data_IF_979895210018
#
_entry.id   IF_979895210018
#
_cell.length_a   1.000
_cell.length_b   1.000
_cell.length_c   1.000
_cell.angle_alpha   90.00
_cell.angle_beta   90.00
_cell.angle_gamma   90.00
#
_symmetry.space_group_name_H-M   'P 1'
#
loop_
_entity.id
_entity.type
_entity.pdbx_description
1 polymer ?
#
# COMPACT_ATOMS: atom_id res chain seq x y z
N UNK A 1 -10.59 -9.93 5.27
CA UNK A 1 -10.15 -8.31 5.55
C UNK A 1 -10.44 -7.73 4.61
N UNK A 2 -10.61 -6.29 4.46
CA UNK A 2 -11.11 -5.66 3.77
C UNK A 2 -10.68 -3.85 4.11
N UNK A 3 -9.88 -3.45 2.94
CA UNK A 3 -10.27 -1.67 2.97
C UNK A 3 -10.94 -1.12 2.06
N UNK A 4 -11.15 -0.03 1.87
CA UNK A 4 -12.09 0.44 0.93
C UNK A 4 -11.16 1.42 0.27
N UNK A 5 -11.50 1.66 -1.44
CA UNK A 5 -10.88 2.62 -1.83
C UNK A 5 -12.12 3.95 -2.50
N UNK A 6 -11.91 4.65 -3.22
CA UNK A 6 -13.20 6.06 -3.79
C UNK A 6 -14.42 5.42 -4.25
N UNK A 7 -14.16 4.18 -4.80
CA UNK A 7 -15.96 3.56 -5.59
C UNK A 7 -16.25 2.48 -4.66
N UNK A 8 -15.50 2.28 -3.46
CA UNK A 8 -16.44 1.39 -2.48
C UNK A 8 -17.02 2.71 -1.47
N UNK A 9 -16.46 3.39 -1.24
CA UNK A 9 -16.13 5.16 -0.11
C UNK A 9 -17.34 6.02 -0.53
N UNK A 10 -17.28 6.16 -1.94
CA UNK A 10 -18.46 7.63 -2.99
C UNK A 10 -17.79 7.49 -4.34
N UNK A 11 -18.35 8.53 -4.98
CA UNK A 11 -17.60 8.37 -6.64
C UNK A 11 -16.10 8.72 -6.68
N UNK A 12 -16.18 8.73 -7.70
CA UNK A 12 -14.80 8.52 -8.33
C UNK A 12 -13.62 9.61 -7.78
N UNK A 13 -12.49 9.48 -7.03
CA UNK A 13 -12.00 10.78 -6.29
C UNK A 13 -12.47 11.02 -5.00
N UNK A 14 -13.39 10.48 -4.65
CA UNK A 14 -14.59 10.82 -3.46
C UNK A 14 -13.19 11.32 -2.36
N UNK A 15 -13.34 12.00 -1.47
CA UNK A 15 -12.48 12.48 -0.35
C UNK A 15 -13.26 12.26 1.32
N UNK A 16 -12.37 13.09 1.92
CA UNK A 16 -13.51 13.54 3.21
C UNK A 16 -14.27 14.58 3.59
N UNK A 17 -14.77 14.88 2.25
CA UNK A 17 -15.93 15.89 2.23
C UNK A 17 -17.18 15.03 1.75
N UNK A 18 -17.08 13.95 1.06
CA UNK A 18 -17.97 13.77 0.81
C UNK A 18 -19.17 13.48 1.72
N UNK A 19 -20.42 13.66 1.76
CA UNK A 19 -21.74 14.05 2.77
C UNK A 19 -22.06 12.44 3.18
N UNK A 20 -21.84 11.61 2.46
CA UNK A 20 -22.64 10.60 2.97
C UNK A 20 -21.15 9.35 3.44
N UNK A 21 -20.26 10.07 3.79
CA UNK A 21 -19.42 9.17 4.29
C UNK A 21 -19.34 8.48 5.47
N UNK A 22 -20.29 8.85 6.62
CA UNK A 22 -20.42 7.73 8.00
C UNK A 22 -21.76 6.49 7.01
N UNK A 23 -22.51 6.77 5.85
CA UNK A 23 -23.23 6.09 5.78
C UNK A 23 -21.91 5.01 4.70
N UNK A 24 -21.30 5.70 4.15
CA UNK A 24 -20.57 4.46 3.53
C UNK A 24 -19.75 3.88 4.46
N UNK A 25 -19.32 4.33 5.29
CA UNK A 25 -18.75 3.49 6.57
C UNK A 25 -19.34 2.31 6.98
N UNK A 26 -20.78 3.13 7.65
CA UNK A 26 -21.56 1.82 8.24
C UNK A 26 -22.13 0.59 7.39
N UNK A 27 -22.21 1.12 5.69
CA UNK A 27 -22.18 -0.08 4.66
C UNK A 27 -21.34 -1.07 4.63
N UNK A 28 -19.89 -0.48 4.71
CA UNK A 28 -18.61 -0.94 4.20
C UNK A 28 -18.68 -2.10 5.56
N UNK A 29 -18.53 -1.55 6.86
CA UNK A 29 -18.68 -2.71 7.84
C UNK A 29 -19.54 -3.77 7.95
N UNK A 30 -20.74 -3.30 7.44
CA UNK A 30 -21.66 -4.27 7.25
C UNK A 30 -21.09 -5.73 6.74
N UNK A 31 -20.79 -5.01 5.14
CA UNK A 31 -20.12 -6.11 4.44
C UNK A 31 -18.87 -6.92 4.73
N UNK A 32 -17.92 -6.34 5.45
CA UNK A 32 -16.41 -6.52 6.06
C UNK A 32 -16.41 -6.47 7.36
N UNK A 33 -16.59 -7.55 8.22
CA UNK A 33 -16.39 -7.45 9.81
C UNK A 33 -14.92 -7.43 9.93
N UNK A 34 -14.71 -6.60 9.42
CA UNK A 34 -12.90 -6.24 10.19
C UNK A 34 -12.86 -6.22 11.61
N UNK A 35 -11.74 -6.46 12.64
CA UNK A 35 -11.62 -6.33 13.56
C UNK A 35 -11.10 -5.40 13.87
N UNK A 36 -12.36 -3.79 14.16
CA UNK A 36 -12.08 -2.49 14.23
C UNK A 36 -12.69 -2.55 15.19
N UNK A 37 -12.11 -1.29 16.26
CA UNK A 37 -12.74 -1.69 17.86
C UNK A 37 -13.48 0.16 17.33
N UNK A 38 -13.70 0.55 16.72
CA UNK A 38 -13.74 2.29 16.35
C UNK A 38 -14.63 2.06 15.07
N UNK A 39 -14.98 3.49 15.28
CA UNK A 39 -16.04 3.90 13.98
C UNK A 39 -15.26 4.36 11.93
N UNK A 40 -13.74 3.99 12.41
CA UNK A 40 -13.16 3.96 11.10
C UNK A 40 -12.40 2.66 10.84
N UNK A 41 -12.09 3.09 9.54
CA UNK A 41 -11.95 1.59 8.83
C UNK A 41 -10.22 1.05 8.54
N UNK A 42 -9.80 1.53 9.67
CA UNK A 42 -8.08 0.95 9.84
C UNK A 42 -7.70 0.80 10.84
N UNK A 43 -6.80 -0.74 11.01
CA UNK A 43 -6.58 -1.78 11.72
C UNK A 43 -5.64 -2.07 11.34
N UNK A 44 -4.94 -3.48 12.44
CA UNK A 44 -4.00 -4.22 12.05
C UNK A 44 -4.05 -5.52 12.54
N UNK A 45 -3.95 -6.50 12.13
CA UNK A 45 -3.56 -7.67 12.66
C UNK A 45 -2.29 -8.37 12.12
N UNK A 46 -1.93 -9.21 12.92
CA UNK A 46 -0.72 -10.61 12.27
C UNK A 46 -1.34 -11.78 12.07
N UNK A 47 -0.29 -12.95 11.36
CA UNK A 47 -0.27 -14.21 10.43
C UNK A 47 1.32 -14.58 11.10
N UNK A 48 1.43 -15.30 12.03
CA UNK A 48 2.74 -15.70 12.81
C UNK A 48 4.11 -14.13 12.66
N UNK A 49 4.66 -14.42 11.79
CA UNK A 49 6.13 -13.43 12.16
C UNK A 49 5.40 -11.90 11.05
N UNK A 50 4.39 -12.04 10.42
CA UNK A 50 4.16 -10.85 9.55
C UNK A 50 2.67 -9.88 10.22
N UNK A 51 2.96 -8.68 9.94
CA UNK A 51 1.77 -8.14 10.41
C UNK A 51 1.64 -7.08 9.13
N UNK A 52 0.03 -6.90 9.06
CA UNK A 52 -1.01 -6.35 8.10
C UNK A 52 -0.92 -4.94 9.14
N UNK A 53 -1.05 -3.57 8.41
CA UNK A 53 -1.50 -2.07 8.63
C UNK A 53 -2.45 -1.41 7.55
N UNK A 54 -4.20 -1.96 7.55
CA UNK A 54 -5.15 -1.49 6.75
C UNK A 54 -5.16 -0.30 6.92
N UNK A 55 -5.22 0.39 5.90
CA UNK A 55 -5.37 1.70 5.85
C UNK A 55 -6.64 2.19 5.28
N UNK A 56 -7.32 3.62 5.99
CA UNK A 56 -8.36 4.49 5.28
C UNK A 56 -7.72 5.52 4.66
N UNK A 57 -7.84 5.43 3.25
CA UNK A 57 -7.30 6.11 2.61
C UNK A 57 -8.08 7.81 1.64
N UNK A 58 -9.78 7.37 2.35
CA UNK A 58 -10.37 8.33 2.22
C UNK A 58 -11.25 9.00 3.42
N UNK A 59 -11.91 8.37 3.82
CA UNK A 59 -12.58 9.02 5.44
C UNK A 59 -11.77 10.45 5.68
N UNK A 60 -10.51 10.56 5.82
CA UNK A 60 -10.27 11.95 6.42
C UNK A 60 -9.03 12.72 5.34
N UNK A 61 -9.23 12.50 3.93
CA UNK A 61 -8.55 12.83 3.01
C UNK A 61 -8.83 13.88 2.49
N UNK A 62 -8.06 14.86 2.56
CA UNK A 62 -8.19 16.45 1.93
C UNK A 62 -6.89 16.70 0.97
N UNK A 63 -7.52 15.75 -0.17
CA UNK A 63 -6.96 15.76 -1.45
C UNK A 63 -5.35 17.22 -1.55
N UNK A 64 -4.38 16.48 -1.33
CA UNK A 64 -3.24 16.43 -1.83
C UNK A 64 -2.27 17.08 -0.02
N UNK A 65 -3.00 17.06 0.56
CA UNK A 65 -2.62 17.80 2.16
C UNK A 65 -2.77 16.84 2.84
N UNK A 66 -3.66 15.84 3.22
CA UNK A 66 -3.53 14.80 3.98
C UNK A 66 -3.96 13.71 3.70
N UNK A 67 -3.85 12.13 3.56
CA UNK A 67 -4.72 11.11 3.32
C UNK A 67 -5.50 10.16 4.00
N UNK A 68 -4.22 9.85 5.27
CA UNK A 68 -4.64 9.88 6.50
C UNK A 68 -4.95 10.27 8.11
N UNK A 69 -4.67 11.76 7.80
CA UNK A 69 -5.43 12.82 8.84
C UNK A 69 -4.33 12.39 10.21
N UNK A 70 -4.32 13.29 11.09
CA UNK A 70 -3.15 12.83 12.37
C UNK A 70 -3.45 11.54 12.82
N UNK A 71 -4.93 11.19 13.55
CA UNK A 71 -5.06 10.47 14.30
C UNK A 71 -4.21 8.83 13.62
N UNK A 72 -4.84 8.70 12.47
CA UNK A 72 -4.66 7.77 11.99
C UNK A 72 -3.16 7.62 11.47
N UNK A 73 -2.05 8.52 11.59
CA UNK A 73 -0.75 8.25 11.14
C UNK A 73 -0.13 8.35 12.51
N UNK A 74 -0.75 9.09 13.32
CA UNK A 74 -0.33 8.49 14.73
C UNK A 74 -0.59 6.98 15.44
N UNK A 75 -1.77 6.44 15.09
CA UNK A 75 -2.08 5.50 15.70
C UNK A 75 -0.98 4.25 14.70
N UNK A 76 -0.53 4.95 13.44
CA UNK A 76 0.17 3.65 12.38
C UNK A 76 1.30 3.93 13.04
N UNK A 77 2.16 4.71 13.27
CA UNK A 77 3.86 5.17 13.97
C UNK A 77 3.23 4.53 15.11
N UNK A 78 2.56 4.76 16.03
CA UNK A 78 2.59 3.21 17.19
C UNK A 78 2.86 2.04 16.71
N UNK A 79 1.72 1.32 16.28
CA UNK A 79 1.37 0.19 15.89
C UNK A 79 2.74 -0.38 15.00
N UNK A 80 3.74 0.70 13.81
CA UNK A 80 4.50 0.60 13.47
C UNK A 80 6.10 0.18 14.74
N UNK A 81 5.63 0.97 15.26
CA UNK A 81 6.81 1.16 16.58
C UNK A 81 6.73 -0.40 17.47
N UNK A 82 5.78 -0.40 17.33
CA UNK A 82 6.02 -1.20 18.90
C UNK A 82 5.92 -3.36 17.82
N UNK A 83 5.82 -3.03 16.67
CA UNK A 83 5.79 -4.57 15.87
C UNK A 83 7.21 -4.92 15.69
N UNK A 84 7.22 -6.41 16.49
CA UNK A 84 8.29 -7.22 15.89
C UNK A 84 8.23 -8.17 14.60
N UNK A 85 7.33 -7.66 13.43
CA UNK A 85 7.25 -8.73 12.80
C UNK A 85 8.32 -8.85 11.91
N UNK A 86 8.74 -9.85 10.95
CA UNK A 86 9.66 -10.08 10.14
C UNK A 86 9.05 -8.78 8.92
N UNK A 87 8.02 -8.73 8.39
CA UNK A 87 7.27 -8.04 7.10
C UNK A 87 6.47 -7.18 7.88
N UNK A 88 5.98 -6.08 7.16
CA UNK A 88 5.65 -5.63 7.98
C UNK A 88 4.44 -4.74 6.61
N UNK A 89 3.50 -5.28 5.85
CA UNK A 89 2.70 -4.52 4.85
C UNK A 89 1.64 -3.32 5.32
N UNK A 90 1.98 -2.55 4.76
CA UNK A 90 0.83 -1.40 5.03
C UNK A 90 0.48 -1.64 3.48
N UNK A 91 -1.19 -1.99 4.14
CA UNK A 91 -2.33 -1.65 2.90
C UNK A 91 -2.72 -0.60 2.50
N UNK A 92 -3.39 0.24 1.40
CA UNK A 92 -3.47 1.33 1.12
C UNK A 92 -4.19 1.16 -0.11
N UNK A 93 -5.73 1.78 -0.56
CA UNK A 93 -6.24 2.22 -1.42
C UNK A 93 -5.48 2.43 -2.46
N UNK A 94 -5.48 3.74 -2.71
CA UNK A 94 -4.67 4.36 -3.80
C UNK A 94 -2.92 4.09 -3.60
N UNK A 95 -2.23 4.40 -4.89
CA UNK A 95 -0.70 4.13 -5.12
C UNK A 95 -0.11 4.79 -3.67
N UNK A 96 1.07 4.08 -3.23
CA UNK A 96 1.50 4.58 -1.98
C UNK A 96 2.78 5.45 -2.60
N UNK A 97 3.54 4.39 -2.89
CA UNK A 97 4.93 5.24 -3.74
C UNK A 97 5.33 5.25 -4.98
N UNK A 98 5.11 6.37 -5.54
CA UNK A 98 5.05 6.72 -7.32
C UNK A 98 5.79 8.35 -7.16
N UNK A 99 7.14 8.98 -7.00
CA UNK A 99 7.16 9.82 -7.29
C UNK A 99 6.97 10.35 -9.07
N UNK A 100 6.60 9.47 -9.95
CA UNK A 100 6.67 9.79 -11.16
C UNK A 100 5.10 9.83 -11.45
N UNK A 101 3.76 9.80 -10.22
CA UNK A 101 2.63 9.53 -10.40
C UNK A 101 2.19 10.92 -11.16
N UNK A 102 1.06 10.44 -11.62
CA UNK A 102 0.32 11.97 -12.70
C UNK A 102 -1.41 11.87 -12.10
N UNK A 103 -1.06 10.81 -11.00
CA UNK A 103 -2.88 10.03 -10.08
C UNK A 103 -2.86 10.38 -8.53
N UNK A 104 -3.83 10.59 -8.04
CA UNK A 104 -3.59 10.27 -6.46
C UNK A 104 -2.57 9.09 -6.20
N UNK A 105 -1.64 9.82 -5.59
CA UNK A 105 -0.33 8.87 -4.75
C UNK A 105 -0.27 8.96 -3.09
N UNK A 106 -0.30 8.38 -1.88
CA UNK A 106 -0.04 8.68 -0.81
C UNK A 106 1.82 9.88 -0.88
N UNK A 107 2.50 9.37 -1.46
CA UNK A 107 3.83 10.07 -1.65
C UNK A 107 3.44 11.79 -2.21
N UNK A 108 2.30 11.62 -2.63
CA UNK A 108 2.42 13.37 -3.28
C UNK A 108 1.12 14.19 -1.92
N UNK A 109 1.28 13.34 -0.97
CA UNK A 109 0.60 14.29 0.26
C UNK A 109 2.23 14.96 1.19
N UNK A 110 3.46 15.08 0.12
CA UNK A 110 4.12 15.46 1.13
C UNK A 110 4.80 15.58 2.53
N UNK A 111 4.07 16.79 3.31
CA UNK A 111 4.21 16.75 4.64
C UNK A 111 3.96 15.03 5.72
N UNK A 112 3.06 14.50 4.91
CA UNK A 112 2.01 13.67 5.96
C UNK A 112 3.26 12.34 5.62
N UNK A 113 3.06 12.18 4.12
CA UNK A 113 4.50 11.19 3.69
C UNK A 113 5.55 11.11 4.06
N UNK A 114 6.24 12.38 4.39
CA UNK A 114 7.74 12.72 5.06
C UNK A 114 7.39 12.16 6.48
N UNK A 115 7.09 12.72 7.21
CA UNK A 115 6.43 12.85 8.41
C UNK A 115 6.71 11.18 8.84
N UNK A 116 6.28 10.42 7.95
CA UNK A 116 5.63 8.64 8.37
C UNK A 116 7.38 8.26 7.77
N UNK A 117 7.45 8.84 7.02
CA UNK A 117 8.75 7.93 6.54
C UNK A 117 10.48 8.28 7.61
N UNK A 118 10.35 9.89 8.09
CA UNK A 118 11.19 10.47 9.16
C UNK A 118 11.04 9.87 10.27
N UNK A 119 9.49 9.30 10.85
CA UNK A 119 9.58 8.26 11.80
C UNK A 119 10.29 6.86 11.68
N UNK A 120 9.86 6.14 10.75
CA UNK A 120 10.33 4.97 10.25
C UNK A 120 11.64 4.86 10.03
N UNK A 121 12.47 6.51 9.80
CA UNK A 121 13.72 5.96 10.04
C UNK A 121 14.54 6.09 11.09
N UNK A 122 13.98 7.15 12.33
CA UNK A 122 13.95 7.71 13.69
C UNK A 122 14.12 6.14 14.36
N UNK A 123 13.03 5.44 14.22
CA UNK A 123 12.72 4.43 14.94
C UNK A 123 13.42 3.30 14.59
N UNK A 124 14.03 3.51 13.32
CA UNK A 124 14.29 2.18 12.89
C UNK A 124 13.86 0.83 12.71
N UNK A 125 12.57 1.70 12.20
CA UNK A 125 11.76 0.19 12.36
C UNK A 125 12.01 -0.32 10.54
N UNK A 126 12.42 -1.35 10.61
CA UNK A 126 12.25 -2.56 9.55
C UNK A 126 11.13 -3.36 8.89
N UNK A 127 11.20 -3.69 7.65
CA UNK A 127 10.40 -4.92 7.04
C UNK A 127 9.06 -4.25 6.41
N UNK A 128 9.20 -2.82 6.14
CA UNK A 128 7.88 -2.37 5.54
C UNK A 128 8.09 -2.33 3.92
N UNK A 129 6.75 -2.66 3.40
CA UNK A 129 6.44 -3.16 2.10
C UNK A 129 5.20 -2.33 2.06
N UNK A 130 4.57 -1.41 0.81
CA UNK A 130 3.51 -1.17 0.68
C UNK A 130 2.53 -2.16 -0.23
N UNK A 131 1.22 -2.34 -0.23
CA UNK A 131 0.58 -3.24 -0.95
C UNK A 131 -0.50 -2.16 -1.24
N UNK A 132 -0.77 -1.85 -2.48
CA UNK A 132 -1.48 -0.50 -3.05
C UNK A 132 -2.52 -1.42 -4.41
N UNK A 133 -3.46 -0.51 -4.57
CA UNK A 133 -3.96 -0.71 -5.68
C UNK A 133 -4.53 0.44 -6.70
N UNK A 134 -5.80 1.09 -7.32
CA UNK A 134 -6.52 1.94 -7.90
C UNK A 134 -5.84 2.29 -9.25
N UNK A 135 -4.85 1.74 -10.00
CA UNK A 135 -3.77 2.27 -11.08
C UNK A 135 -4.56 1.48 -12.13
N UNK A 136 -5.43 0.29 -12.14
CA UNK A 136 -5.93 -0.19 -13.31
C UNK A 136 -4.79 -0.98 -14.14
N UNK A 137 -3.67 -1.21 -13.30
CA UNK A 137 -2.66 -1.91 -13.63
C UNK A 137 -1.50 -2.74 -12.70
N UNK A 138 -0.84 -3.61 -12.59
CA UNK A 138 -0.08 -3.98 -11.90
C UNK A 138 1.40 -3.46 -12.38
N UNK A 139 2.25 -3.06 -10.62
CA UNK A 139 3.99 -2.68 -11.07
C UNK A 139 4.22 -3.24 -9.76
N UNK A 140 5.89 -3.22 -9.58
CA UNK A 140 6.34 -3.33 -8.72
C UNK A 140 7.56 -2.10 -8.49
N UNK A 141 7.41 -0.59 -7.99
CA UNK A 141 8.32 0.39 -7.68
C UNK A 141 9.40 0.26 -6.64
N UNK A 142 9.91 0.39 -6.64
CA UNK A 142 11.38 0.26 -5.60
C UNK A 142 11.88 1.59 -5.73
N UNK A 143 11.66 2.31 -4.61
CA UNK A 143 12.40 3.64 -4.30
C UNK A 143 13.60 3.68 -2.89
N UNK A 144 13.94 4.01 -3.26
CA UNK A 144 15.39 4.68 -2.29
C UNK A 144 15.55 5.48 -1.86
N UNK A 145 15.22 5.85 -0.64
CA UNK A 145 15.23 7.29 0.33
C UNK A 145 16.78 6.91 1.05
N UNK A 146 16.78 8.26 1.70
CA UNK A 146 18.11 8.59 1.52
C UNK A 146 18.19 8.42 3.28
N UNK A 147 19.29 7.25 3.32
CA UNK A 147 19.47 7.06 4.86
C UNK A 147 18.39 5.92 5.28
N UNK A 148 17.90 5.03 4.14
CA UNK A 148 16.66 4.27 4.31
C UNK A 148 17.28 3.06 4.00
N UNK A 149 16.50 1.69 4.25
CA UNK A 149 16.22 0.45 3.28
C UNK A 149 15.66 0.91 2.00
N UNK A 150 15.42 0.06 0.83
CA UNK A 150 14.67 0.51 -0.38
C UNK A 150 13.34 0.21 0.49
N UNK A 151 12.17 0.72 -0.57
CA UNK A 151 10.87 0.60 -0.01
C UNK A 151 10.22 0.37 -1.45
N UNK A 152 9.28 -0.69 -1.15
CA UNK A 152 8.57 -1.30 -2.33
C UNK A 152 6.47 -1.27 -2.17
N UNK A 153 6.49 -0.82 -3.53
CA UNK A 153 5.06 -0.80 -3.50
C UNK A 153 4.32 -1.27 -4.41
N UNK A 154 3.93 -2.52 -3.99
CA UNK A 154 3.44 -3.27 -4.70
C UNK A 154 1.98 -3.46 -5.26
N UNK A 155 1.51 -2.49 -6.49
CA UNK A 155 0.76 -1.96 -7.03
C UNK A 155 -0.19 -3.29 -7.36
N UNK A 156 -1.47 -3.96 -7.34
CA UNK A 156 -1.99 -4.61 -7.95
C UNK A 156 -3.32 -4.29 -8.58
N UNK A 157 -3.81 -4.07 -9.42
CA UNK A 157 -5.60 -3.50 -10.00
C UNK A 157 -5.38 -3.80 -11.37
N UNK A 158 -6.70 -4.46 -12.02
CA UNK A 158 -7.80 -4.18 -11.50
C UNK A 158 -7.88 -5.84 -11.54
N UNK A 159 -8.96 -6.50 -10.62
CA UNK A 159 -9.72 -8.16 -10.03
C UNK A 159 -10.34 -7.91 -11.15
N UNK A 160 -11.38 -7.04 -11.56
CA UNK A 160 -12.55 -6.98 -12.11
C UNK A 160 -13.42 -5.25 -12.85
N UNK A 161 -13.01 -4.40 -12.68
CA UNK A 161 -12.48 -3.34 -13.47
C UNK A 161 -11.52 -3.10 -14.84
N UNK A 162 -11.86 -2.61 -15.20
CA UNK A 162 -11.05 -2.75 -17.15
C UNK A 162 -9.54 -2.00 -16.83
N UNK A 163 -8.90 -2.60 -17.19
CA UNK A 163 -7.57 -2.56 -17.34
C UNK A 163 -7.10 -0.79 -18.03
N UNK A 164 -6.07 -0.21 -17.48
CA UNK A 164 -5.50 1.20 -18.31
C UNK A 164 -4.39 0.85 -18.80
N UNK A 165 -4.21 1.37 -19.82
CA UNK A 165 -2.64 1.20 -20.16
C UNK A 165 -1.88 2.28 -19.70
N UNK A 166 -1.27 2.36 -19.59
CA UNK A 166 -0.07 3.83 -19.43
C UNK A 166 0.43 4.37 -20.86
N UNK A 167 -0.17 5.70 -21.57
CA UNK A 167 0.48 5.93 -22.60
C UNK A 167 1.45 6.58 -22.82
N UNK A 168 2.47 6.20 -24.23
CA UNK A 168 4.07 6.37 -23.83
C UNK A 168 4.27 8.11 -23.86
N UNK A 169 3.05 8.62 -24.07
CA UNK A 169 3.20 10.40 -23.48
C UNK A 169 3.38 10.68 -22.13
N UNK A 170 3.27 9.68 -21.51
CA UNK A 170 2.46 9.73 -20.01
C UNK A 170 4.08 9.36 -19.69
N UNK A 171 4.47 10.33 -18.52
CA UNK A 171 5.85 10.64 -17.43
C UNK A 171 6.15 9.26 -17.17
N UNK A 172 5.10 8.22 -16.72
CA UNK A 172 5.00 7.18 -15.91
C UNK A 172 5.00 5.74 -16.81
N UNK A 173 5.11 6.10 -18.44
CA UNK A 173 5.20 5.46 -18.97
C UNK A 173 6.82 4.57 -18.69
N UNK A 174 8.16 5.37 -18.33
CA UNK A 174 9.30 5.61 -18.50
C UNK A 174 10.12 5.51 -16.74
N UNK A 175 8.90 5.10 -15.97
CA UNK A 175 9.08 5.17 -14.75
C UNK A 175 10.45 4.23 -14.10
N UNK A 176 11.62 5.35 -13.85
CA UNK A 176 12.72 4.42 -13.11
C UNK A 176 12.75 4.31 -12.18
N UNK A 177 11.92 3.96 -11.24
CA UNK A 177 11.59 3.47 -9.93
C UNK A 177 10.60 1.91 -10.35
N UNK A 178 10.64 1.99 -11.71
CA UNK A 178 9.42 0.45 -11.73
C UNK A 178 10.57 -0.58 -11.85
N UNK A 179 10.50 -1.48 -11.16
CA UNK A 179 11.50 -2.76 -11.29
C UNK A 179 11.44 -3.44 -13.13
N UNK A 180 12.01 -3.34 -13.33
CA UNK A 180 11.91 -4.05 -15.29
C UNK A 180 11.14 -5.39 -15.41
N UNK A 181 10.28 -5.73 -16.02
CA UNK A 181 9.17 -6.47 -16.48
C UNK A 181 7.87 -6.51 -15.40
N UNK A 182 8.03 -5.69 -14.77
CA UNK A 182 6.53 -5.70 -13.42
C UNK A 182 5.59 -4.94 -13.97
N UNK A 183 5.84 -4.77 -14.96
CA UNK A 183 4.10 -3.58 -15.54
C UNK A 183 3.22 -4.78 -16.46
N UNK A 184 2.00 -4.64 -15.78
CA UNK A 184 1.10 -5.49 -16.16
C UNK A 184 -0.22 -4.59 -16.46
N UNK A 185 -0.90 -4.44 -17.47
CA UNK A 185 -1.99 -3.59 -17.69
C UNK A 185 -3.14 -4.14 -18.00
N UNK A 186 -3.22 -5.36 -17.37
CA UNK A 186 -4.49 -6.65 -17.47
C UNK A 186 -5.25 -6.89 -16.25
N UNK A 187 -6.37 -7.83 -16.27
CA UNK A 187 -6.70 -8.42 -14.83
C UNK A 187 -5.73 -9.32 -14.25
N UNK A 188 -5.40 -8.85 -12.91
CA UNK A 188 -4.61 -9.63 -12.29
C UNK A 188 -4.68 -9.75 -10.71
N UNK A 189 -4.41 -10.28 -9.78
CA UNK A 189 -4.00 -10.41 -8.44
C UNK A 189 -2.90 -10.54 -7.83
N UNK A 190 -2.37 -10.24 -6.48
CA UNK A 190 -0.87 -10.79 -6.17
C UNK A 190 -1.15 -11.62 -5.01
N UNK A 191 -0.29 -12.45 -5.33
CA UNK A 191 0.21 -13.67 -4.04
C UNK A 191 1.16 -13.51 -3.44
N UNK A 192 1.11 -13.34 -1.94
CA UNK A 192 2.58 -13.06 -1.28
C UNK A 192 2.88 -14.53 -0.68
N UNK A 193 3.95 -15.26 -0.42
CA UNK A 193 4.62 -15.91 0.22
C UNK A 193 5.77 -16.18 0.91
N UNK A 194 5.51 -16.03 2.46
CA UNK A 194 6.58 -15.70 3.26
C UNK A 194 7.00 -17.28 3.77
N UNK A 195 8.68 -17.77 3.45
CA UNK A 195 9.34 -18.93 3.33
C UNK A 195 10.61 -18.60 4.35
N UNK A 196 11.48 -19.78 4.55
CA UNK A 196 12.44 -19.56 5.28
C UNK A 196 12.38 -19.95 6.75
N UNK A 197 13.45 -19.51 7.22
CA UNK A 197 13.89 -19.55 8.97
C UNK A 197 13.43 -18.43 9.10
N UNK A 198 13.57 -17.94 10.86
CA UNK A 198 12.91 -16.85 11.31
C UNK A 198 13.98 -15.56 11.21
N UNK A 199 15.46 -16.23 11.04
CA UNK A 199 16.34 -15.04 10.74
C UNK A 199 16.15 -14.75 9.28
N UNK A 200 16.23 -15.76 8.57
CA UNK A 200 16.25 -15.06 7.05
C UNK A 200 15.05 -15.63 6.36
N UNK A 201 14.13 -14.55 6.69
CA UNK A 201 12.86 -14.88 5.93
C UNK A 201 12.91 -13.96 4.46
N UNK A 202 12.01 -15.09 3.79
CA UNK A 202 12.22 -14.49 2.39
C UNK A 202 10.60 -14.53 2.01
N UNK A 203 10.12 -13.17 1.40
CA UNK A 203 8.81 -12.88 1.10
C UNK A 203 8.82 -13.06 -0.41
N UNK A 204 8.21 -13.95 -0.98
CA UNK A 204 7.91 -14.07 -2.42
C UNK A 204 6.72 -13.15 -3.10
N UNK A 205 6.77 -12.05 -3.68
CA UNK A 205 5.83 -11.74 -4.46
C UNK A 205 5.19 -11.98 -5.90
N UNK A 206 4.21 -12.77 -6.21
CA UNK A 206 3.78 -13.33 -7.72
C UNK A 206 2.71 -12.22 -7.99
N UNK A 207 2.60 -11.92 -9.13
CA UNK A 207 1.84 -11.25 -9.91
C UNK A 207 0.61 -12.35 -10.82
N UNK A 208 -0.12 -12.66 -10.49
CA UNK A 208 -0.94 -13.76 -11.59
C UNK A 208 -2.05 -13.00 -12.12
N UNK A 209 -2.34 -13.32 -13.75
CA UNK A 209 -3.42 -12.95 -14.42
C UNK A 209 -4.79 -13.40 -14.18
N UNK A 210 -5.63 -13.34 -14.43
CA UNK A 210 -7.32 -13.77 -13.83
C UNK A 210 -7.61 -15.53 -14.11
N UNK A 211 -6.64 -16.16 -14.98
CA UNK A 211 -6.13 -17.40 -14.65
C UNK A 211 -5.39 -18.17 -13.77
N UNK A 212 -5.38 -17.58 -12.94
CA UNK A 212 -3.92 -18.16 -11.86
C UNK A 212 -2.53 -17.87 -12.73
N UNK A 213 -2.18 -18.07 -13.89
CA UNK A 213 -1.16 -17.99 -14.42
C UNK A 213 -0.11 -17.18 -13.77
N UNK A 214 1.43 -17.38 -13.25
CA UNK A 214 2.51 -16.60 -12.63
C UNK A 214 2.59 -15.58 -13.93
N UNK A 215 2.52 -14.19 -13.43
CA UNK A 215 3.25 -13.27 -14.88
C UNK A 215 4.44 -12.93 -14.37
N UNK A 216 5.17 -12.57 -13.26
CA UNK A 216 6.20 -12.42 -12.61
C UNK A 216 6.55 -13.00 -11.06
N UNK A 217 7.30 -12.78 -11.03
CA UNK A 217 7.98 -13.24 -9.42
C UNK A 217 8.92 -12.22 -8.69
N UNK A 218 8.78 -11.44 -8.10
CA UNK A 218 10.13 -10.94 -7.23
C UNK A 218 10.47 -11.35 -5.76
N UNK A 219 11.24 -11.64 -5.14
CA UNK A 219 11.99 -12.04 -3.88
C UNK A 219 12.68 -10.93 -3.13
N UNK A 220 12.13 -10.23 -1.96
CA UNK A 220 12.56 -9.77 -0.85
C UNK A 220 13.33 -10.27 0.03
N UNK A 221 14.29 -10.22 0.33
CA UNK A 221 15.00 -11.00 1.51
C UNK A 221 14.71 -9.97 2.74
N UNK A 222 14.60 -10.82 4.10
CA UNK A 222 14.24 -9.85 5.49
C UNK A 222 15.57 -9.05 5.36
N UNK A 223 16.90 -9.33 5.24
CA UNK A 223 18.07 -8.54 5.13
C UNK A 223 18.34 -7.23 4.45
N UNK A 224 17.32 -7.24 3.17
CA UNK A 224 17.40 -6.46 2.32
C UNK A 224 16.39 -4.99 2.97
N UNK A 225 15.59 -5.28 4.10
CA UNK A 225 15.00 -4.38 4.28
C UNK A 225 14.69 -3.89 5.97
N UNK A 226 16.67 -3.79 6.17
CA UNK A 226 17.08 -3.42 7.47
C UNK A 226 17.90 -2.11 7.03
N UNK A 227 17.31 -1.11 8.15
CA UNK A 227 18.21 0.08 7.83
C UNK A 227 19.43 -0.09 8.59
N UNK A 228 20.46 0.68 8.03
CA UNK A 228 21.99 -0.13 7.74
C UNK A 228 22.10 1.76 9.36
N UNK A 229 22.96 0.94 9.68
CA UNK A 229 23.47 2.28 10.71
C UNK A 229 24.37 3.23 10.23
#
# INVERSE_FOLDING_TARGET
YAIWDDHDYGHNNSDGSFKFKNTSLNVFQQFWPNPTNDSLNYYTFKKSDVQFFMLDDRYNNEQEKTVLGNRQLDWLKKELAASNANFKFICIGMQAINPMSTKECFYKTNTEYKTLLEYIQQQQINGIIFLSGDRHHAELLKVQEKGMYPLYDFTTSPLTMYPIKIGKKNKEFKNPYRIDHTYYPNYNFRKISVTGDFKDRKCLLELKNKQGKVIWRYEIKKMDLIAKP
#
